data_IF_312356058041
#
_entry.id   IF_312356058041
#
_cell.length_a   1.000
_cell.length_b   1.000
_cell.length_c   1.000
_cell.angle_alpha   90.00
_cell.angle_beta   90.00
_cell.angle_gamma   90.00
#
_symmetry.space_group_name_H-M   'P 1'
#
loop_
_entity.id
_entity.type
_entity.pdbx_description
1 polymer ?
#
# COMPACT_ATOMS: atom_id res chain seq x y z
N UNK A 1 21.45 22.76 16.87
CA UNK A 1 19.96 22.99 16.02
C UNK A 1 20.02 22.07 15.02
N UNK A 2 19.39 21.06 15.45
CA UNK A 2 19.52 19.44 13.73
C UNK A 2 18.86 20.23 13.24
N UNK A 3 19.01 20.20 12.11
CA UNK A 3 18.35 19.89 10.78
C UNK A 3 17.41 18.75 10.74
N UNK A 4 16.38 19.58 10.80
CA UNK A 4 15.15 18.82 10.49
C UNK A 4 15.49 18.06 9.20
N UNK A 5 15.80 16.72 8.81
CA UNK A 5 15.47 15.95 7.49
C UNK A 5 14.17 16.39 6.92
N UNK A 6 13.83 16.79 6.17
CA UNK A 6 12.32 16.77 5.65
C UNK A 6 11.97 15.64 4.89
N UNK A 7 11.40 15.10 5.59
CA UNK A 7 10.72 13.86 5.60
C UNK A 7 9.75 13.91 3.72
N UNK A 8 10.20 13.49 3.01
CA UNK A 8 9.26 13.73 1.83
C UNK A 8 8.49 12.59 1.68
N UNK A 9 7.14 12.50 1.99
CA UNK A 9 6.36 11.42 1.74
C UNK A 9 5.80 11.21 0.04
N UNK A 10 5.27 10.24 0.32
CA UNK A 10 5.28 9.90 -1.67
C UNK A 10 3.62 9.20 -0.97
N UNK A 11 2.37 9.45 -1.65
CA UNK A 11 1.32 8.73 -1.92
C UNK A 11 1.13 8.12 -3.20
N UNK A 12 0.93 6.81 -3.55
CA UNK A 12 0.46 5.95 -4.76
C UNK A 12 -0.98 6.22 -4.71
N UNK A 13 -1.69 6.14 -5.99
CA UNK A 13 -2.82 6.39 -6.49
C UNK A 13 -2.78 4.92 -7.84
N UNK A 14 -3.60 3.55 -6.84
CA UNK A 14 -3.61 2.57 -7.91
C UNK A 14 -5.63 2.54 -8.49
N UNK A 15 -5.57 3.04 -9.45
CA UNK A 15 -7.06 3.48 -10.33
C UNK A 15 -7.46 2.24 -11.12
N UNK A 16 -8.63 1.37 -10.90
CA UNK A 16 -8.99 -0.27 -11.77
C UNK A 16 -8.45 -0.84 -11.38
N UNK A 17 -8.68 -2.45 -12.10
CA UNK A 17 -8.01 -3.73 -12.45
C UNK A 17 -6.92 -3.36 -12.67
N UNK A 18 -6.28 -2.69 -13.70
CA UNK A 18 -4.59 -2.85 -14.47
C UNK A 18 -4.04 -2.17 -12.85
N UNK A 19 -4.40 -1.50 -12.64
CA UNK A 19 -3.89 -0.36 -11.42
C UNK A 19 -3.92 -1.54 -10.21
N UNK A 20 -4.75 -1.87 -9.75
CA UNK A 20 -4.94 -2.30 -8.32
C UNK A 20 -3.74 -3.68 -8.66
N UNK A 21 -3.98 -4.48 -9.55
CA UNK A 21 -3.61 -5.92 -9.89
C UNK A 21 -1.72 -5.31 -9.80
N UNK A 22 -1.35 -4.57 -10.58
CA UNK A 22 0.37 -4.19 -10.71
C UNK A 22 0.28 -4.14 -8.91
N UNK A 23 -0.19 -2.81 -8.77
CA UNK A 23 0.18 -2.36 -7.64
C UNK A 23 0.05 -3.55 -6.57
N UNK A 24 -0.68 -4.59 -6.40
CA UNK A 24 -0.28 -5.33 -5.36
C UNK A 24 0.56 -6.14 -5.50
N UNK A 25 1.57 -6.90 -6.98
CA UNK A 25 2.52 -7.29 -7.08
C UNK A 25 3.89 -5.99 -6.58
N UNK A 26 3.50 -5.02 -6.89
CA UNK A 26 4.68 -3.64 -6.35
C UNK A 26 4.93 -3.68 -4.92
N UNK A 27 3.98 -3.60 -4.57
CA UNK A 27 3.77 -3.96 -2.71
C UNK A 27 4.48 -4.68 -2.46
N UNK A 28 3.96 -6.01 -2.74
CA UNK A 28 4.74 -7.66 -2.00
C UNK A 28 6.11 -7.24 -2.59
N UNK A 29 6.40 -6.92 -3.47
CA UNK A 29 8.16 -6.90 -3.65
C UNK A 29 8.70 -5.61 -2.48
N UNK A 30 8.24 -4.67 -2.35
CA UNK A 30 8.58 -3.40 -1.47
C UNK A 30 8.53 -4.26 -0.05
N UNK A 31 7.46 -4.64 -0.18
CA UNK A 31 7.40 -5.42 1.31
C UNK A 31 9.25 -6.73 1.39
N UNK A 32 9.46 -7.15 0.75
CA UNK A 32 10.60 -8.10 0.77
C UNK A 32 11.58 -7.23 0.42
N UNK A 33 11.93 -6.28 -0.34
CA UNK A 33 12.98 -5.41 -0.50
C UNK A 33 13.51 -4.58 1.18
N UNK A 34 12.58 -4.48 1.83
CA UNK A 34 12.31 -3.52 3.07
C UNK A 34 12.41 -4.56 4.36
N UNK A 35 12.24 -5.78 4.24
CA UNK A 35 11.75 -6.81 5.11
C UNK A 35 10.46 -6.36 5.56
N UNK A 36 9.65 -6.03 5.53
CA UNK A 36 8.30 -5.97 5.96
C UNK A 36 7.39 -7.31 5.54
N UNK A 37 7.22 -8.02 6.98
CA UNK A 37 6.02 -8.97 6.27
C UNK A 37 4.95 -8.41 6.13
N UNK A 38 4.23 -9.85 5.61
CA UNK A 38 2.31 -9.38 5.27
C UNK A 38 1.45 -8.53 6.12
N UNK A 39 1.81 -8.84 7.18
CA UNK A 39 1.05 -8.37 8.58
C UNK A 39 1.37 -7.03 8.83
N UNK A 40 2.44 -6.41 8.32
CA UNK A 40 3.24 -5.03 8.12
C UNK A 40 4.60 -4.73 9.29
N UNK A 41 4.45 -5.95 9.93
CA UNK A 41 5.70 -5.56 10.93
C UNK A 41 7.36 -6.01 10.26
N UNK A 42 8.34 -5.52 10.93
CA UNK A 42 9.81 -5.76 10.38
C UNK A 42 10.12 -7.36 10.80
N UNK A 43 10.87 -7.94 9.91
CA UNK A 43 11.39 -9.14 10.12
C UNK A 43 12.77 -9.02 11.23
N UNK A 44 12.85 -9.81 11.31
CA UNK A 44 14.22 -9.85 12.64
C UNK A 44 15.62 -9.82 11.74
N UNK A 45 16.31 -8.92 12.45
CA UNK A 45 17.68 -9.01 10.77
C UNK A 45 17.54 -7.54 10.50
N UNK A 46 16.36 -7.37 9.90
CA UNK A 46 16.02 -5.75 8.96
C UNK A 46 17.00 -4.82 9.32
N UNK A 47 17.39 -3.88 8.62
CA UNK A 47 18.20 -2.56 8.83
C UNK A 47 17.29 -1.93 9.47
N UNK A 48 17.03 -1.38 10.89
CA UNK A 48 16.03 -0.28 11.02
C UNK A 48 16.04 0.83 10.99
N UNK A 49 17.55 1.40 10.06
CA UNK A 49 18.30 2.65 10.55
C UNK A 49 18.05 3.23 8.78
N UNK A 50 17.20 1.80 7.98
CA UNK A 50 17.08 2.34 6.77
C UNK A 50 15.77 3.58 6.75
N UNK A 51 15.88 4.86 6.73
CA UNK A 51 14.63 5.73 6.67
C UNK A 51 14.06 6.09 5.24
N UNK A 52 14.41 5.14 4.44
CA UNK A 52 14.11 5.46 2.89
C UNK A 52 12.91 5.27 2.95
N UNK A 53 12.80 3.84 3.18
CA UNK A 53 10.95 3.59 3.25
C UNK A 53 10.00 4.09 3.65
N UNK A 54 10.30 5.14 4.74
CA UNK A 54 9.14 5.79 5.48
C UNK A 54 8.76 6.82 4.61
N UNK A 55 9.38 7.34 3.21
CA UNK A 55 8.79 7.51 2.27
C UNK A 55 7.55 7.01 1.37
N UNK A 56 7.69 5.42 1.74
CA UNK A 56 6.63 4.84 1.03
C UNK A 56 5.22 4.40 2.28
N UNK A 57 5.82 4.17 3.26
CA UNK A 57 5.21 3.84 5.04
C UNK A 57 5.25 4.14 5.43
N UNK A 58 3.74 4.47 6.30
CA UNK A 58 3.66 5.17 7.53
C UNK A 58 3.65 4.39 8.91
N UNK A 59 4.39 4.68 9.61
CA UNK A 59 4.72 3.78 10.67
C UNK A 59 3.08 3.85 12.07
N UNK A 60 3.05 3.31 12.48
CA UNK A 60 1.88 3.40 13.70
C UNK A 60 2.69 2.85 15.24
N UNK A 61 2.00 3.43 16.11
CA UNK A 61 2.01 3.23 17.44
C UNK A 61 2.38 1.83 18.32
N UNK A 62 1.75 0.94 16.86
CA UNK A 62 2.14 -0.23 16.97
C UNK A 62 3.35 -0.82 16.70
N UNK A 63 4.13 -0.39 15.79
CA UNK A 63 5.75 -0.73 14.92
C UNK A 63 4.91 -1.26 13.50
N UNK A 64 3.62 -1.32 13.17
CA UNK A 64 3.46 -1.85 11.94
C UNK A 64 3.82 -0.96 10.99
N UNK A 65 4.22 -0.52 9.78
CA UNK A 65 4.61 -0.11 8.41
C UNK A 65 3.10 -0.37 7.92
N UNK A 66 2.74 0.65 7.32
CA UNK A 66 1.33 1.00 6.69
C UNK A 66 1.64 1.55 5.28
N UNK A 67 1.50 1.15 3.95
CA UNK A 67 1.48 1.14 2.61
C UNK A 67 0.88 2.79 2.68
N UNK A 68 1.68 3.83 1.92
CA UNK A 68 1.17 5.29 1.77
C UNK A 68 0.79 5.19 0.50
N UNK A 69 -0.92 4.37 0.01
CA UNK A 69 -1.47 3.84 -0.88
C UNK A 69 -2.85 4.16 -1.20
N UNK A 70 -3.46 4.25 -1.92
CA UNK A 70 -4.94 4.39 -2.22
C UNK A 70 -5.03 3.19 -3.08
N UNK A 71 -6.24 2.07 -3.02
CA UNK A 71 -6.69 1.34 -4.47
C UNK A 71 -7.92 1.86 -4.58
N UNK A 72 -8.00 1.82 -6.04
CA UNK A 72 -9.46 2.60 -6.27
C UNK A 72 -9.88 1.72 -7.70
N UNK A 73 -11.47 1.08 -6.95
CA UNK A 73 -11.98 0.55 -8.47
C UNK A 73 -13.71 0.88 -8.04
N UNK A 74 -14.41 1.12 -9.34
CA UNK A 74 -15.88 1.21 -9.21
C UNK A 74 -16.56 0.06 -9.19
N UNK A 75 -16.02 -1.09 -9.38
CA UNK A 75 -16.62 -2.32 -8.77
C UNK A 75 -15.63 -3.12 -7.51
N UNK A 76 -16.24 -4.14 -7.01
CA UNK A 76 -15.41 -4.74 -5.85
C UNK A 76 -14.44 -5.87 -6.31
N UNK A 77 -14.70 -6.66 -7.39
CA UNK A 77 -13.57 -8.08 -7.50
C UNK A 77 -12.34 -7.74 -7.21
N UNK A 78 -11.47 -6.70 -7.94
CA UNK A 78 -10.35 -6.80 -7.53
C UNK A 78 -9.56 -6.12 -6.40
N UNK A 79 -10.24 -5.14 -5.68
CA UNK A 79 -10.05 -5.00 -4.60
C UNK A 79 -10.33 -5.96 -3.38
N UNK A 80 -11.59 -6.70 -3.65
CA UNK A 80 -11.63 -8.01 -2.40
C UNK A 80 -10.53 -9.09 -2.67
N UNK A 81 -10.21 -8.83 -3.91
CA UNK A 81 -9.06 -10.03 -4.08
C UNK A 81 -7.71 -9.49 -3.09
N UNK A 82 -7.52 -8.06 -2.89
CA UNK A 82 -6.24 -7.09 -2.09
C UNK A 82 -7.34 -7.63 -0.72
N UNK A 83 -8.13 -7.41 -0.29
CA UNK A 83 -9.17 -7.50 0.58
C UNK A 83 -8.85 -9.25 1.58
N UNK A 84 -8.91 -10.17 0.40
CA UNK A 84 -8.94 -11.14 1.14
C UNK A 84 -7.04 -12.14 0.76
N UNK A 85 -5.86 -11.20 0.00
CA UNK A 85 -4.96 -11.99 -0.04
C UNK A 85 -3.92 -12.21 0.72
N UNK A 86 -2.88 -12.42 0.57
CA UNK A 86 -2.05 -12.21 1.52
C UNK A 86 -1.77 -11.05 2.39
N UNK A 87 -1.38 -10.49 1.85
CA UNK A 87 -1.14 -8.59 2.11
C UNK A 87 -2.38 -8.39 3.13
N UNK A 88 -3.48 -8.79 3.03
CA UNK A 88 -4.96 -8.23 3.40
C UNK A 88 -4.57 -7.71 5.13
N UNK A 89 -3.20 -7.86 5.69
CA UNK A 89 -3.28 -7.04 7.07
C UNK A 89 -2.71 -5.90 7.31
N UNK A 90 -1.45 -5.67 5.74
CA UNK A 90 -0.68 -4.84 5.55
C UNK A 90 -1.38 -3.35 4.82
N UNK A 91 -2.83 -3.30 4.65
CA UNK A 91 -3.35 -1.99 4.07
C UNK A 91 -4.35 -1.77 5.54
N UNK A 92 -4.18 -0.56 5.78
CA UNK A 92 -5.99 0.25 6.22
C UNK A 92 -7.14 -0.16 5.23
N UNK A 93 -7.88 -0.77 6.30
CA UNK A 93 -8.96 -0.49 4.80
C UNK A 93 -10.02 0.67 4.40
N UNK A 94 -9.88 1.61 5.11
CA UNK A 94 -10.14 2.62 4.37
C UNK A 94 -9.23 3.05 3.23
N UNK A 95 -8.20 2.43 2.60
CA UNK A 95 -7.21 2.73 1.31
C UNK A 95 -8.09 1.69 0.50
N UNK A 96 -8.67 1.10 1.04
CA UNK A 96 -9.59 -0.18 -0.65
C UNK A 96 -10.73 0.52 -0.57
N UNK A 97 -11.15 0.96 -1.83
CA UNK A 97 -12.40 1.81 -2.10
C UNK A 97 -13.01 1.24 -3.47
N UNK A 98 -14.51 1.00 -3.32
CA UNK A 98 -14.26 0.50 -4.32
C UNK A 98 -15.99 0.66 -4.43
N UNK A 99 -16.25 0.95 -5.39
CA UNK A 99 -17.81 1.07 -6.19
C UNK A 99 -18.97 -0.05 -6.34
N UNK A 100 -19.98 0.23 -6.76
CA UNK A 100 -20.98 -0.34 -6.86
C UNK A 100 -20.95 -0.50 -8.43
N UNK A 101 -20.99 0.02 -9.53
CA UNK A 101 -21.30 -0.18 -10.81
C UNK A 101 -20.19 0.61 -11.76
N UNK A 102 -19.15 -0.55 -12.72
CA UNK A 102 -18.19 -0.26 -13.39
C UNK A 102 -18.52 0.87 -14.37
N UNK A 103 -17.13 1.37 -15.15
CA UNK A 103 -17.00 2.15 -16.01
C UNK A 103 -17.40 1.43 -17.28
N UNK A 104 -17.95 0.63 -17.66
CA UNK A 104 -17.76 -0.49 -18.66
C UNK A 104 -16.87 -0.34 -20.22
N UNK A 105 -15.33 -0.66 -19.73
CA UNK A 105 -14.70 0.27 -20.79
C UNK A 105 -14.93 1.57 -21.09
N UNK A 106 -15.88 2.26 -20.74
CA UNK A 106 -16.32 3.74 -21.40
C UNK A 106 -15.75 5.12 -20.38
N UNK A 107 -14.99 5.97 -21.46
CA UNK A 107 -14.22 7.09 -20.29
C UNK A 107 -15.30 8.24 -19.88
N UNK A 108 -16.05 7.89 -20.28
CA UNK A 108 -16.98 9.23 -20.09
C UNK A 108 -17.94 8.86 -18.73
N UNK A 109 -18.11 7.68 -18.40
CA UNK A 109 -19.06 7.32 -17.11
C UNK A 109 -17.55 7.63 -15.78
#
# INVERSE_FOLDING_TARGET
RESRSIMREIISLHIGQAGVQVANSCWELFCLEHGITPDGTLKEGANQNDTAFSTFFSETGSGKYVPRALFLDLEPTVIDEVRSGGYKKLYNPSQLISGKEDAANNYAR
#
